data_IF_818326499661
#
_entry.id   IF_818326499661
#
_cell.length_a   1.000
_cell.length_b   1.000
_cell.length_c   1.000
_cell.angle_alpha   90.00
_cell.angle_beta   90.00
_cell.angle_gamma   90.00
#
_symmetry.space_group_name_H-M   'P 1'
#
loop_
_entity.id
_entity.type
_entity.pdbx_description
1 polymer ?
#
# COMPACT_ATOMS: atom_id res chain seq x y z
N UNK A 1 -55.29 -3.38 40.82
CA UNK A 1 -54.28 -2.57 39.66
C UNK A 1 -55.07 -1.93 39.22
N UNK A 2 -55.72 0.03 39.47
CA UNK A 2 -56.03 0.81 39.20
C UNK A 2 -56.14 1.13 37.46
N UNK A 3 -57.30 1.67 37.39
CA UNK A 3 -57.23 2.07 35.85
C UNK A 3 -56.16 2.90 35.08
N UNK A 4 -56.06 3.80 36.06
CA UNK A 4 -54.60 4.46 35.72
C UNK A 4 -53.02 4.18 34.98
N UNK A 5 -52.94 2.60 35.96
CA UNK A 5 -51.93 2.08 35.57
C UNK A 5 -51.83 1.04 34.21
N UNK A 6 -53.24 0.79 33.92
CA UNK A 6 -53.02 0.24 32.45
C UNK A 6 -53.37 1.35 31.71
N UNK A 7 -53.86 2.52 31.21
CA UNK A 7 -53.46 3.71 30.71
C UNK A 7 -52.19 4.14 30.45
N UNK A 8 -51.51 3.81 31.25
CA UNK A 8 -50.28 4.29 31.44
C UNK A 8 -49.20 3.23 30.75
N UNK A 9 -49.36 2.34 31.23
CA UNK A 9 -48.83 0.87 29.88
C UNK A 9 -49.12 0.63 28.66
N UNK A 10 -50.41 0.96 28.68
CA UNK A 10 -51.07 1.03 26.97
C UNK A 10 -50.08 2.49 25.98
N UNK A 11 -50.03 3.66 26.83
CA UNK A 11 -49.03 4.85 26.30
C UNK A 11 -47.65 4.29 26.14
N UNK A 12 -47.24 3.34 26.35
CA UNK A 12 -45.47 3.21 26.72
C UNK A 12 -46.02 1.96 25.77
N UNK A 13 -46.44 1.15 25.80
CA UNK A 13 -46.64 0.39 24.79
C UNK A 13 -46.82 0.32 23.08
N UNK A 14 -47.55 1.66 22.61
CA UNK A 14 -47.84 2.54 21.41
C UNK A 14 -46.29 3.42 20.87
N UNK A 15 -45.96 4.00 22.32
CA UNK A 15 -44.85 4.26 21.92
C UNK A 15 -43.85 3.39 21.43
N UNK A 16 -43.63 2.88 22.08
CA UNK A 16 -42.59 1.16 21.83
C UNK A 16 -42.85 0.86 20.07
N UNK A 17 -44.10 0.39 19.70
CA UNK A 17 -44.70 0.38 18.56
C UNK A 17 -43.66 0.95 17.45
N UNK A 18 -43.98 2.29 17.76
CA UNK A 18 -44.16 3.78 17.00
C UNK A 18 -42.25 3.60 16.60
N UNK A 19 -41.53 3.59 17.96
CA UNK A 19 -40.22 3.60 17.35
C UNK A 19 -39.38 2.03 16.34
N UNK A 20 -39.99 1.13 16.94
CA UNK A 20 -40.01 0.07 16.42
C UNK A 20 -40.37 -0.48 15.04
N UNK A 21 -41.03 -0.11 14.43
CA UNK A 21 -41.85 0.42 13.19
C UNK A 21 -40.24 1.15 12.68
N UNK A 22 -40.49 2.37 12.88
CA UNK A 22 -39.09 3.28 12.39
C UNK A 22 -37.76 2.37 12.00
N UNK A 23 -37.45 1.87 13.43
CA UNK A 23 -36.14 1.27 13.32
C UNK A 23 -36.20 0.04 12.53
N UNK A 24 -36.74 -0.97 12.29
CA UNK A 24 -36.98 -2.08 11.62
C UNK A 24 -36.86 -1.87 10.35
N UNK A 25 -37.42 -0.40 9.98
CA UNK A 25 -37.20 -0.34 8.28
C UNK A 25 -36.03 0.29 8.15
N UNK A 26 -35.34 1.44 8.89
CA UNK A 26 -33.36 1.63 8.70
C UNK A 26 -32.62 0.37 8.81
N UNK A 27 -32.98 -0.54 9.92
CA UNK A 27 -31.50 -2.00 10.21
C UNK A 27 -31.82 -2.38 9.02
N UNK A 28 -33.49 -3.06 8.58
CA UNK A 28 -33.98 -3.49 7.56
C UNK A 28 -33.51 -3.04 5.77
N UNK A 29 -33.03 -1.64 5.69
CA UNK A 29 -33.04 -1.19 4.51
C UNK A 29 -31.22 -1.57 4.75
N UNK A 30 -30.65 -1.15 5.71
CA UNK A 30 -29.36 -1.14 5.79
C UNK A 30 -28.57 -2.37 6.07
N UNK A 31 -29.01 -3.46 6.14
CA UNK A 31 -28.87 -4.22 5.70
C UNK A 31 -29.07 -5.38 4.26
N UNK A 32 -30.30 -5.04 4.08
CA UNK A 32 -30.27 -5.00 2.15
C UNK A 32 -29.62 -4.55 1.44
N UNK A 33 -28.93 -3.99 1.97
CA UNK A 33 -28.12 -2.53 1.16
C UNK A 33 -26.20 -3.33 1.72
N UNK A 34 -26.29 -3.60 2.80
CA UNK A 34 -24.85 -4.74 3.15
C UNK A 34 -24.78 -5.67 2.31
N UNK A 35 -26.32 -6.84 2.91
CA UNK A 35 -26.27 -7.76 1.36
C UNK A 35 -25.81 -7.51 0.21
N UNK A 36 -26.54 -6.80 -0.52
CA UNK A 36 -26.09 -6.54 -1.90
C UNK A 36 -25.07 -6.36 -2.21
N UNK A 37 -24.27 -5.69 -1.56
CA UNK A 37 -22.75 -5.17 -1.38
C UNK A 37 -21.79 -6.44 -1.49
N UNK A 38 -22.00 -7.61 -0.57
CA UNK A 38 -21.53 -8.44 -0.26
C UNK A 38 -22.18 -9.70 -1.37
N UNK A 39 -22.98 -9.42 -1.82
CA UNK A 39 -23.38 -10.45 -3.39
C UNK A 39 -22.76 -10.22 -4.31
N UNK A 40 -22.19 -8.70 -4.99
CA UNK A 40 -21.53 -8.25 -5.49
C UNK A 40 -20.00 -8.63 -5.42
N UNK A 41 -19.85 -8.19 -4.40
CA UNK A 41 -17.99 -8.52 -3.94
C UNK A 41 -18.03 -10.02 -4.05
N UNK A 42 -18.76 -10.50 -3.84
CA UNK A 42 -18.67 -12.03 -4.12
C UNK A 42 -18.44 -12.71 -5.46
N UNK A 43 -19.77 -12.24 -6.62
CA UNK A 43 -19.46 -11.99 -7.64
C UNK A 43 -17.82 -11.85 -8.21
N UNK A 44 -17.51 -10.74 -7.85
CA UNK A 44 -15.96 -10.48 -8.01
C UNK A 44 -15.42 -11.53 -7.83
N UNK A 45 -15.03 -11.92 -6.56
CA UNK A 45 -14.12 -12.87 -6.02
C UNK A 45 -14.32 -13.96 -7.62
N UNK A 46 -15.40 -14.58 -7.45
CA UNK A 46 -15.25 -15.69 -7.88
C UNK A 46 -14.74 -15.81 -9.71
N UNK A 47 -15.10 -14.50 -10.01
CA UNK A 47 -14.57 -13.78 -11.51
C UNK A 47 -16.01 -14.08 -12.28
N UNK A 48 -17.13 -14.11 -11.73
CA UNK A 48 -17.80 -14.39 -12.27
C UNK A 48 -18.57 -12.92 -13.24
N UNK A 49 -17.87 -11.76 -12.14
CA UNK A 49 -18.46 -10.75 -13.30
C UNK A 49 -16.92 -9.77 -13.09
N UNK A 50 -16.70 -9.05 -14.37
CA UNK A 50 -15.27 -8.05 -14.47
C UNK A 50 -15.39 -6.42 -13.55
N UNK A 51 -14.26 -6.66 -12.84
CA UNK A 51 -14.68 -6.14 -11.63
C UNK A 51 -14.27 -4.27 -12.85
N UNK A 52 -15.39 -3.40 -12.00
CA UNK A 52 -15.03 -2.03 -12.85
C UNK A 52 -13.88 -1.30 -12.41
N UNK A 53 -13.00 -1.90 -10.66
CA UNK A 53 -11.86 -1.18 -10.57
C UNK A 53 -10.94 -1.76 -10.90
N UNK A 54 -11.04 -3.25 -11.73
CA UNK A 54 -9.16 -3.86 -11.96
C UNK A 54 -8.48 -2.80 -12.77
N UNK A 55 -8.40 -2.12 -12.55
CA UNK A 55 -7.44 -1.65 -13.44
C UNK A 55 -5.87 -2.73 -13.18
N UNK A 56 -6.02 -3.31 -14.87
CA UNK A 56 -4.70 -3.92 -15.35
C UNK A 56 -3.61 -2.48 -14.81
N UNK A 57 -2.56 -3.65 -14.34
CA UNK A 57 -1.44 -3.16 -13.99
C UNK A 57 -0.75 -2.36 -14.82
N UNK A 58 -0.67 -1.60 -15.31
CA UNK A 58 -0.19 -0.80 -15.89
C UNK A 58 1.85 -0.66 -15.73
N UNK A 59 1.72 -1.80 -16.03
CA UNK A 59 3.48 -1.92 -16.46
C UNK A 59 3.55 -1.66 -17.74
N UNK A 60 3.95 -0.36 -17.69
CA UNK A 60 4.66 0.10 -18.97
C UNK A 60 5.34 -0.88 -19.14
N UNK A 61 5.62 -1.05 -20.18
CA UNK A 61 6.68 -2.18 -20.91
C UNK A 61 8.04 -1.56 -20.59
N UNK A 62 8.42 -2.21 -19.44
CA UNK A 62 10.05 -2.09 -18.95
C UNK A 62 10.42 -2.31 -19.99
N UNK A 63 11.58 -1.59 -20.77
CA UNK A 63 12.58 -1.97 -22.01
C UNK A 63 12.82 -3.36 -21.27
N UNK A 64 12.49 -4.42 -21.73
CA UNK A 64 12.94 -5.93 -21.26
C UNK A 64 14.24 -5.69 -22.11
N UNK A 65 14.82 -5.32 -20.88
CA UNK A 65 16.72 -5.31 -20.84
C UNK A 65 17.16 -6.92 -21.02
N UNK A 66 16.61 -7.37 -21.96
CA UNK A 66 16.95 -8.84 -22.78
C UNK A 66 17.89 -8.04 -23.76
N UNK A 67 19.11 -7.43 -22.98
CA UNK A 67 20.28 -7.58 -23.15
C UNK A 67 20.89 -8.77 -22.45
N UNK A 68 20.88 -10.24 -22.70
CA UNK A 68 21.19 -11.21 -22.03
C UNK A 68 22.77 -11.07 -21.35
N UNK A 69 22.39 -10.57 -19.88
CA UNK A 69 23.23 -10.17 -19.36
C UNK A 69 24.76 -11.42 -19.30
N UNK A 70 26.09 -11.08 -20.15
CA UNK A 70 26.42 -11.88 -20.25
C UNK A 70 27.81 -12.18 -18.99
N UNK A 71 27.35 -13.53 -18.29
CA UNK A 71 27.92 -14.06 -17.84
C UNK A 71 29.40 -13.92 -17.68
N UNK A 72 30.31 -12.82 -16.64
CA UNK A 72 31.53 -13.08 -17.01
C UNK A 72 32.68 -14.66 -17.23
N UNK A 73 33.20 -14.37 -18.09
CA UNK A 73 33.74 -15.70 -18.30
C UNK A 73 34.52 -16.38 -17.31
N UNK A 74 34.27 -17.86 -17.14
CA UNK A 74 34.97 -18.63 -16.17
C UNK A 74 36.60 -18.12 -15.92
N UNK A 75 36.88 -18.04 -14.77
CA UNK A 75 38.13 -17.18 -14.07
C UNK A 75 38.36 -15.58 -14.55
N UNK A 76 37.07 -15.11 -14.70
CA UNK A 76 37.18 -13.52 -14.46
C UNK A 76 37.65 -13.09 -13.05
N UNK A 77 38.97 -12.35 -12.51
CA UNK A 77 39.26 -11.97 -11.28
C UNK A 77 38.52 -10.23 -11.22
N UNK A 78 38.04 -10.57 -9.86
CA UNK A 78 37.68 -9.52 -9.12
C UNK A 78 38.37 -8.42 -9.52
N UNK A 79 38.16 -7.23 -9.84
CA UNK A 79 38.71 -5.42 -10.22
C UNK A 79 39.35 -5.38 -8.64
N UNK A 80 40.78 -4.57 -8.71
CA UNK A 80 40.90 -4.62 -7.53
C UNK A 80 40.21 -3.44 -6.67
N UNK A 81 39.87 -3.33 -5.21
CA UNK A 81 38.83 -2.22 -4.42
C UNK A 81 39.38 -0.55 -5.09
N UNK A 82 40.60 -0.71 -5.10
CA UNK A 82 41.16 0.89 -5.67
C UNK A 82 40.98 1.45 -7.04
N UNK A 83 40.57 0.46 -8.32
CA UNK A 83 40.10 0.83 -9.22
C UNK A 83 38.77 0.89 -9.41
N UNK A 84 37.88 0.81 -8.22
CA UNK A 84 36.31 0.86 -8.23
C UNK A 84 36.25 2.57 -7.79
N UNK A 85 35.61 3.13 -8.60
CA UNK A 85 35.17 4.50 -8.06
C UNK A 85 33.81 4.55 -8.25
N UNK A 86 32.93 4.86 -6.57
CA UNK A 86 31.54 4.94 -6.11
C UNK A 86 31.20 5.76 -5.88
N UNK A 87 29.80 7.10 -6.37
CA UNK A 87 29.43 7.69 -5.66
C UNK A 87 28.00 6.98 -4.77
N UNK A 88 28.15 7.53 -3.86
CA UNK A 88 27.08 6.91 -2.53
C UNK A 88 26.13 8.31 -2.77
N UNK A 89 24.95 7.64 -2.62
CA UNK A 89 23.69 8.66 -2.73
C UNK A 89 22.66 8.21 -1.77
N UNK A 90 22.22 8.81 -0.80
CA UNK A 90 21.22 8.17 0.31
C UNK A 90 19.83 9.05 -0.37
N UNK A 91 18.66 8.30 -0.76
CA UNK A 91 17.28 8.56 -0.61
C UNK A 91 16.42 8.07 0.69
N UNK A 92 16.94 7.93 1.83
CA UNK A 92 16.52 7.86 2.66
C UNK A 92 15.85 8.73 3.54
N UNK A 93 15.46 9.13 4.68
CA UNK A 93 15.43 10.24 5.67
C UNK A 93 16.42 10.13 6.25
N UNK A 94 17.17 9.30 6.74
CA UNK A 94 18.38 9.76 7.53
C UNK A 94 19.81 9.99 7.77
N UNK A 95 19.75 11.42 7.92
CA UNK A 95 20.76 12.33 7.77
C UNK A 95 22.27 11.48 8.14
N UNK A 96 22.97 11.77 7.56
CA UNK A 96 24.89 10.83 8.01
C UNK A 96 24.96 9.52 6.76
N UNK A 97 23.66 9.15 6.52
CA UNK A 97 23.77 7.59 6.13
C UNK A 97 24.96 7.10 5.16
N UNK A 98 24.56 8.16 3.86
CA UNK A 98 25.59 8.34 3.00
C UNK A 98 26.87 8.14 3.23
N UNK A 99 27.20 9.15 4.57
CA UNK A 99 29.03 9.54 5.00
C UNK A 99 29.19 8.28 5.54
N UNK A 100 28.34 7.72 6.32
CA UNK A 100 28.58 6.70 7.25
C UNK A 100 29.08 5.01 6.15
N UNK A 101 28.24 5.35 5.08
CA UNK A 101 28.65 4.04 4.34
C UNK A 101 29.92 4.49 3.14
N UNK A 102 30.08 5.54 2.58
CA UNK A 102 31.10 6.32 1.85
C UNK A 102 32.83 6.12 2.97
N UNK A 103 32.66 6.17 4.34
CA UNK A 103 33.73 5.70 5.39
C UNK A 103 34.00 4.20 4.75
N UNK A 104 33.03 3.41 4.84
CA UNK A 104 33.24 2.30 5.15
C UNK A 104 33.49 1.51 3.76
N UNK A 105 32.81 2.00 2.70
CA UNK A 105 34.04 1.93 1.51
C UNK A 105 34.89 2.20 1.00
N UNK A 106 35.46 3.32 1.76
CA UNK A 106 36.77 4.16 1.82
C UNK A 106 37.53 2.63 2.48
N UNK A 107 36.99 2.71 3.45
CA UNK A 107 37.72 1.68 4.64
C UNK A 107 38.30 0.03 4.01
N UNK A 108 37.36 -0.33 2.85
CA UNK A 108 37.45 -1.21 2.06
C UNK A 108 38.23 -1.17 0.89
N UNK A 109 38.87 0.07 0.60
CA UNK A 109 39.73 0.43 -0.16
C UNK A 109 39.02 0.92 -1.93
N UNK A 110 37.95 1.40 -1.79
CA UNK A 110 37.39 1.82 -2.91
C UNK A 110 37.43 3.11 -2.67
N UNK A 111 37.99 3.68 -3.97
CA UNK A 111 37.40 5.36 -4.12
C UNK A 111 35.85 6.06 -4.14
N UNK A 112 35.86 6.84 -3.00
CA UNK A 112 34.83 7.75 -3.23
C UNK A 112 34.74 8.62 -4.10
N UNK A 113 33.58 9.28 -5.29
CA UNK A 113 34.04 10.55 -5.50
C UNK A 113 33.13 11.17 -5.03
N UNK A 114 31.78 10.80 -4.65
CA UNK A 114 30.36 11.69 -4.38
C UNK A 114 30.04 10.92 -3.15
N UNK A 115 29.30 11.42 -2.74
CA UNK A 115 28.80 11.61 -1.32
C UNK A 115 27.74 12.37 -1.38
N UNK A 116 26.13 12.22 -1.82
CA UNK A 116 25.20 13.25 -0.81
C UNK A 116 24.09 12.70 -1.13
N UNK A 117 22.89 13.61 -1.23
CA UNK A 117 21.44 12.61 -1.24
C UNK A 117 21.08 12.52 -2.66
N UNK A 118 20.20 11.41 -2.93
CA UNK A 118 19.37 11.21 -4.13
C UNK A 118 18.52 12.49 -4.87
N UNK A 119 18.37 13.13 -5.75
CA UNK A 119 17.78 14.02 -6.04
C UNK A 119 18.30 15.67 -6.13
N UNK A 120 19.05 15.92 -5.15
CA UNK A 120 20.18 16.72 -5.04
C UNK A 120 21.28 16.84 -5.97
N UNK A 121 22.00 16.03 -6.31
CA UNK A 121 22.98 15.78 -7.03
C UNK A 121 23.31 15.69 -8.69
N UNK A 122 21.19 15.56 -8.82
CA UNK A 122 21.23 15.41 -10.58
C UNK A 122 21.09 16.76 -10.67
N UNK A 123 21.46 18.09 -10.46
CA UNK A 123 20.81 18.82 -10.96
C UNK A 123 22.52 19.93 -11.11
N UNK A 124 23.49 19.47 -11.05
CA UNK A 124 25.01 19.79 -10.69
C UNK A 124 25.93 19.23 -12.09
N UNK A 125 25.25 18.90 -12.83
CA UNK A 125 25.84 17.89 -14.36
C UNK A 125 25.12 18.91 -15.52
#
# INVERSE_FOLDING_TARGET
MSTSEREHARGRAERRRRLQQRQTLVYGSLLLLLGLVLLVSWLQWTGAMPSPFAREFTTEDSPRISEAVACPAEGTVMVAPGEITATVLNSTPTAGLAGDVAEELSGAGVVVDQVGNWGESVLAS
#
